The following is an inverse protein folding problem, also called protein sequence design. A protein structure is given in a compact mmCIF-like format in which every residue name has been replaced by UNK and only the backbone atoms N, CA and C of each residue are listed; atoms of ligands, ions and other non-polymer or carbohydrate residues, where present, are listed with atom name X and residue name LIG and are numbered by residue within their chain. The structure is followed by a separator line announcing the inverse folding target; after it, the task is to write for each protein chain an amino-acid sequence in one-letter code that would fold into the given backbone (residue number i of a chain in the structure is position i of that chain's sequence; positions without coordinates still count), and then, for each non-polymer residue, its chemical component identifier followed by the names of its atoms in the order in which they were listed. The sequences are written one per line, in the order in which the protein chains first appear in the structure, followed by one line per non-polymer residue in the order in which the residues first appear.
data_IF_634988997130
#
_entry.id   IF_634988997130
#
_cell.length_a   1.000
_cell.length_b   1.000
_cell.length_c   1.000
_cell.angle_alpha   90.00
_cell.angle_beta   90.00
_cell.angle_gamma   90.00
#
_symmetry.space_group_name_H-M   'P 1'
#
loop_
_entity.id
_entity.type
_entity.pdbx_description
1 polymer ?
#
# COMPACT_ATOMS: atom_id res chain seq x y z
N UNK A 1 -9.12 -6.07 -38.77
CA UNK A 1 -8.95 -6.44 -37.71
C UNK A 1 -8.00 -5.10 -36.81
N UNK A 2 -9.67 -5.25 -35.79
CA UNK A 2 -9.57 -4.03 -34.79
C UNK A 2 -8.24 -4.02 -33.90
N UNK A 3 -7.09 -3.36 -34.18
CA UNK A 3 -6.11 -3.20 -32.88
C UNK A 3 -7.11 -2.52 -31.44
N UNK A 4 -6.97 -3.31 -30.64
CA UNK A 4 -7.87 -2.91 -29.03
C UNK A 4 -6.34 -2.51 -28.22
N UNK A 5 -6.37 -1.21 -28.46
CA UNK A 5 -5.90 -0.19 -28.25
C UNK A 5 -5.44 -1.00 -26.38
N UNK A 6 -5.06 -1.88 -25.86
CA UNK A 6 -4.99 -2.04 -24.90
C UNK A 6 -4.78 -1.23 -23.45
N UNK A 7 -5.62 -0.37 -23.00
CA UNK A 7 -5.38 0.82 -22.03
C UNK A 7 -4.27 0.92 -21.28
N UNK A 8 -3.21 1.40 -21.37
CA UNK A 8 -1.70 1.16 -20.23
C UNK A 8 -2.39 0.91 -18.72
N UNK A 9 -1.66 0.59 -17.98
CA UNK A 9 -1.35 0.50 -16.74
C UNK A 9 -1.41 1.60 -16.13
N UNK A 10 -2.84 1.73 -14.95
CA UNK A 10 -3.08 2.89 -14.91
C UNK A 10 -3.59 2.78 -13.04
N UNK A 11 -2.69 3.91 -12.26
CA UNK A 11 -3.23 4.00 -10.82
C UNK A 11 -3.69 5.45 -10.87
N UNK A 12 -4.95 5.72 -9.95
CA UNK A 12 -5.32 6.87 -9.26
C UNK A 12 -5.44 6.80 -8.13
N UNK A 13 -4.42 7.28 -7.55
CA UNK A 13 -4.17 7.92 -6.13
C UNK A 13 -4.95 9.04 -6.20
N UNK A 14 -6.00 8.41 -4.51
CA UNK A 14 -7.04 9.58 -4.54
C UNK A 14 -6.41 9.90 -2.59
N UNK A 15 -6.50 11.18 -1.99
CA UNK A 15 -6.23 11.69 -0.99
C UNK A 15 -7.92 11.83 -0.15
N UNK A 16 -8.29 11.12 0.75
CA UNK A 16 -9.18 10.98 1.43
C UNK A 16 -9.25 12.08 2.66
N UNK A 17 -8.02 11.93 3.35
CA UNK A 17 -7.61 13.04 4.29
C UNK A 17 -7.91 13.91 4.16
N UNK A 18 -7.18 15.04 5.34
CA UNK A 18 -8.06 16.40 5.56
C UNK A 18 -6.54 16.78 5.20
N UNK A 19 -5.40 16.67 5.17
CA UNK A 19 -4.51 16.87 4.70
C UNK A 19 -3.22 16.91 3.45
N UNK A 20 -2.76 17.48 3.03
CA UNK A 20 -2.21 17.57 1.86
C UNK A 20 -0.87 15.89 1.99
N UNK A 21 -0.76 15.16 1.13
CA UNK A 21 -0.22 13.80 1.15
C UNK A 21 1.00 14.15 -0.06
N UNK A 22 1.97 13.54 -0.03
CA UNK A 22 3.36 13.05 -0.53
C UNK A 22 2.99 11.62 -0.64
N UNK A 23 2.93 10.52 -1.86
CA UNK A 23 2.93 10.07 -2.46
C UNK A 23 4.29 8.72 -2.84
N UNK A 24 5.10 8.19 -2.65
CA UNK A 24 6.24 7.49 -3.10
C UNK A 24 6.12 6.57 -4.04
N UNK A 25 6.64 6.38 -5.11
CA UNK A 25 6.04 5.05 -6.05
C UNK A 25 7.36 4.88 -5.64
N UNK A 26 7.79 3.27 -5.16
CA UNK A 26 9.48 2.14 -4.96
C UNK A 26 9.06 1.04 -6.06
N UNK A 27 9.84 0.93 -7.52
CA UNK A 27 9.34 -0.23 -7.51
C UNK A 27 10.27 -0.96 -7.17
N UNK A 28 9.84 -2.85 -7.53
CA UNK A 28 11.20 -3.83 -7.25
C UNK A 28 12.05 -4.36 -7.88
N UNK A 29 13.44 -3.24 -7.90
CA UNK A 29 14.12 -2.93 -9.13
C UNK A 29 15.20 -3.62 -8.62
N UNK A 30 15.81 -4.46 -8.37
CA UNK A 30 17.36 -5.00 -7.83
C UNK A 30 17.51 -6.28 -6.45
N UNK A 31 18.86 -6.74 -6.35
CA UNK A 31 18.84 -7.74 -5.78
C UNK A 31 18.73 -7.67 -4.27
N UNK A 32 18.87 -6.49 -3.14
CA UNK A 32 17.74 -5.62 -2.16
C UNK A 32 16.84 -5.45 -2.38
N UNK A 33 15.46 -6.08 -1.84
CA UNK A 33 14.17 -5.26 -1.70
C UNK A 33 13.97 -5.68 0.07
N UNK A 34 13.55 -4.85 0.23
CA UNK A 34 12.44 -3.06 -0.52
C UNK A 34 13.91 -2.06 -0.59
N UNK A 35 13.27 -1.35 -1.72
CA UNK A 35 14.31 0.06 -2.34
C UNK A 35 13.51 0.87 -1.22
N UNK A 36 14.43 2.05 -0.83
CA UNK A 36 14.09 3.22 -0.42
C UNK A 36 14.19 4.59 -1.00
N UNK A 37 14.38 4.00 -2.02
CA UNK A 37 14.50 5.19 -3.42
C UNK A 37 13.45 5.26 -4.48
N UNK A 38 12.93 6.21 -4.22
CA UNK A 38 11.49 6.53 -5.09
C UNK A 38 11.29 7.08 -6.31
N UNK A 39 11.27 5.86 -7.74
CA UNK A 39 11.20 6.36 -8.90
C UNK A 39 10.22 7.64 -8.83
N UNK A 40 9.43 8.19 -8.87
CA UNK A 40 8.54 8.88 -8.66
C UNK A 40 8.07 9.60 -7.66
N UNK A 41 7.71 10.97 -7.16
CA UNK A 41 6.93 10.94 -6.52
C UNK A 41 5.53 12.06 -6.59
N UNK A 42 4.52 11.75 -6.25
CA UNK A 42 3.60 12.56 -6.39
C UNK A 42 3.28 13.50 -5.05
N UNK A 43 1.95 14.84 -5.36
CA UNK A 43 1.65 15.48 -4.42
C UNK A 43 0.08 15.69 -4.66
N UNK A 44 -0.52 14.99 -3.34
CA UNK A 44 -2.16 15.17 -3.83
C UNK A 44 -2.87 16.03 -2.85
N UNK A 45 -3.36 17.24 -3.01
CA UNK A 45 -4.20 18.17 -2.21
C UNK A 45 -5.18 17.21 -1.12
N UNK A 46 -5.90 17.70 -0.39
CA UNK A 46 -7.44 16.95 0.48
C UNK A 46 -8.23 17.07 -0.43
N UNK A 47 -9.04 15.35 -0.70
CA UNK A 47 -10.33 15.13 -1.69
C UNK A 47 -9.47 14.93 -3.26
N UNK A 48 -8.12 14.96 -3.20
CA UNK A 48 -7.43 15.52 -4.86
C UNK A 48 -7.11 13.87 -5.16
N UNK A 49 -7.24 13.88 -6.57
CA UNK A 49 -7.32 12.56 -7.03
C UNK A 49 -6.08 13.09 -8.26
N UNK A 50 -4.76 11.93 -8.34
CA UNK A 50 -3.83 12.07 -9.35
C UNK A 50 -3.70 10.72 -10.05
N UNK A 51 -3.60 10.71 -11.25
CA UNK A 51 -3.49 9.35 -11.86
C UNK A 51 -1.89 9.37 -12.64
N UNK A 52 -1.67 8.13 -12.41
CA UNK A 52 -0.48 7.83 -12.68
C UNK A 52 -0.35 6.05 -13.52
N UNK A 53 0.55 6.43 -14.73
CA UNK A 53 0.79 5.66 -16.29
C UNK A 53 1.74 4.76 -14.95
N UNK A 54 2.13 3.37 -15.78
CA UNK A 54 3.04 2.77 -15.13
C UNK A 54 3.03 1.70 -16.09
N UNK A 55 4.28 0.95 -16.52
CA UNK A 55 4.61 0.38 -17.13
C UNK A 55 4.39 -1.06 -17.10
N UNK A 56 4.05 -1.62 -18.11
CA UNK A 56 3.46 -3.16 -18.48
C UNK A 56 4.59 -3.90 -17.39
N UNK A 57 4.05 -4.47 -16.55
CA UNK A 57 4.99 -5.31 -15.41
C UNK A 57 5.13 -4.64 -13.93
N UNK A 58 5.02 -3.37 -14.31
CA UNK A 58 4.93 -2.75 -12.96
C UNK A 58 5.04 -3.59 -11.32
N UNK A 59 6.14 -3.89 -10.87
CA UNK A 59 5.67 -4.47 -9.70
C UNK A 59 6.70 -3.41 -8.59
N UNK A 60 5.68 -3.09 -7.71
CA UNK A 60 6.01 -2.10 -6.24
C UNK A 60 5.15 -1.98 -5.52
N UNK A 61 5.44 -0.94 -4.94
CA UNK A 61 4.68 -0.63 -3.98
C UNK A 61 4.56 0.82 -3.83
N UNK A 62 3.66 1.77 -3.33
CA UNK A 62 2.98 3.07 -3.34
C UNK A 62 2.92 3.25 -1.75
N UNK A 63 3.63 4.53 -1.62
CA UNK A 63 3.62 4.77 0.29
C UNK A 63 3.70 6.19 0.60
N UNK A 64 2.49 6.29 1.15
CA UNK A 64 2.17 8.09 1.99
C UNK A 64 3.66 7.80 2.48
N UNK A 65 3.89 9.29 2.10
CA UNK A 65 5.54 9.69 3.21
C UNK A 65 5.35 10.78 3.82
N UNK A 66 5.16 10.46 5.06
CA UNK A 66 5.00 11.02 6.36
C UNK A 66 6.31 11.44 6.94
N UNK A 67 6.97 10.16 6.75
CA UNK A 67 8.58 10.88 7.12
C UNK A 67 9.55 9.98 6.06
N UNK A 68 10.44 9.54 6.62
CA UNK A 68 11.40 8.96 5.32
C UNK A 68 11.11 8.00 5.21
N UNK A 69 11.16 7.49 3.63
CA UNK A 69 11.36 6.34 3.14
C UNK A 69 11.69 4.55 4.50
N UNK A 70 12.24 4.65 5.11
CA UNK A 70 12.34 3.47 6.06
C UNK A 70 11.46 3.86 7.32
N UNK A 71 11.02 4.93 7.78
CA UNK A 71 9.98 4.96 8.50
C UNK A 71 9.03 4.11 8.15
N UNK A 72 7.98 3.56 9.42
CA UNK A 72 6.78 2.52 9.79
C UNK A 72 6.14 3.45 8.87
N UNK A 73 5.26 2.76 7.79
CA UNK A 73 4.55 2.95 6.81
C UNK A 73 3.31 1.60 6.76
N UNK A 74 2.32 2.24 5.85
CA UNK A 74 1.28 1.38 5.18
C UNK A 74 1.70 0.58 3.97
N UNK A 75 1.90 0.26 3.39
CA UNK A 75 2.72 -0.35 1.82
C UNK A 75 1.30 -0.29 1.36
N UNK A 76 1.29 -0.10 -0.15
CA UNK A 76 -0.08 -0.55 -1.63
C UNK A 76 0.72 -1.19 -1.82
N UNK A 77 1.27 -2.69 -2.15
CA UNK A 77 1.78 -3.44 -3.25
C UNK A 77 1.05 -3.74 -4.43
N UNK A 78 1.26 -3.83 -5.66
CA UNK A 78 1.03 -4.00 -6.76
C UNK A 78 1.89 -4.47 -7.71
N UNK A 79 1.50 -5.34 -8.53
CA UNK A 79 1.80 -6.20 -9.72
C UNK A 79 0.99 -6.30 -11.00
N UNK A 80 1.59 -5.09 -11.41
CA UNK A 80 0.54 -5.35 -13.03
C UNK A 80 1.26 -6.10 -14.09
N UNK A 81 0.31 -7.12 -15.10
CA UNK A 81 0.71 -7.74 -15.97
C UNK A 81 1.56 -9.22 -15.47
N UNK A 82 1.03 -9.57 -14.41
CA UNK A 82 1.99 -10.78 -13.41
C UNK A 82 1.66 -12.17 -14.26
N UNK A 83 1.52 -12.85 -13.41
CA UNK A 83 0.92 -13.94 -13.98
C UNK A 83 -0.86 -14.05 -14.54
N UNK A 84 -0.41 -14.95 -15.77
CA UNK A 84 -2.02 -14.58 -16.65
C UNK A 84 -1.99 -13.40 -17.01
N UNK A 85 -1.62 -12.54 -16.83
CA UNK A 85 -1.76 -11.00 -17.41
C UNK A 85 -2.35 -10.35 -16.39
N UNK A 86 -2.44 -11.31 -15.25
CA UNK A 86 -3.33 -10.34 -13.93
C UNK A 86 -2.85 -9.28 -13.48
N UNK A 87 -3.51 -8.54 -12.56
CA UNK A 87 -3.01 -7.56 -11.85
C UNK A 87 -3.09 -8.08 -10.66
N UNK A 88 -1.74 -7.88 -9.12
CA UNK A 88 -2.22 -8.36 -8.00
C UNK A 88 -2.14 -7.50 -6.89
N UNK A 89 -3.01 -7.09 -6.23
CA UNK A 89 -2.54 -5.96 -5.01
C UNK A 89 -2.81 -6.84 -3.42
N UNK A 90 -2.24 -5.50 -2.69
CA UNK A 90 -2.32 -6.00 -1.06
C UNK A 90 -1.81 -4.56 -0.70
N UNK A 91 -2.59 -4.77 0.73
CA UNK A 91 -2.39 -3.55 1.40
C UNK A 91 -1.51 -3.89 2.87
N UNK A 92 -0.28 -3.78 2.86
CA UNK A 92 0.41 -4.66 4.02
C UNK A 92 0.68 -4.05 4.89
N UNK A 93 0.93 -4.45 6.33
CA UNK A 93 0.83 -3.90 7.42
C UNK A 93 2.37 -4.27 7.91
N UNK A 94 3.36 -5.30 7.13
CA UNK A 94 4.42 -5.64 7.48
C UNK A 94 5.69 -4.46 8.14
N UNK A 95 5.67 -3.18 6.92
CA UNK A 95 6.47 -2.23 7.35
C UNK A 95 6.01 -1.27 8.29
N UNK A 96 4.63 -1.48 8.93
CA UNK A 96 3.82 -0.40 10.01
C UNK A 96 2.74 -0.42 9.44
N UNK A 97 2.39 1.09 9.93
CA UNK A 97 1.09 1.96 9.70
C UNK A 97 1.11 3.52 9.93
N UNK A 98 1.11 4.33 8.77
CA UNK A 98 0.86 5.70 8.77
C UNK A 98 -0.54 6.42 8.25
N UNK A 99 -1.43 5.38 7.69
CA UNK A 99 -2.51 5.67 6.84
C UNK A 99 -3.61 4.47 6.66
N UNK A 100 -4.81 4.65 6.45
CA UNK A 100 -5.35 3.62 5.96
C UNK A 100 -5.37 3.01 4.56
N UNK A 101 -5.44 2.41 4.01
CA UNK A 101 -5.47 2.31 2.30
C UNK A 101 -6.68 1.32 1.65
N UNK A 102 -6.85 1.71 0.68
CA UNK A 102 -7.97 0.74 -0.17
C UNK A 102 -7.44 1.06 -1.33
N UNK A 103 -7.71 -0.73 -1.68
CA UNK A 103 -7.34 -0.92 -3.60
C UNK A 103 -8.80 -1.00 -3.58
N UNK A 104 -9.28 -0.43 -5.34
CA UNK A 104 -10.13 -0.74 -6.06
C UNK A 104 -10.09 -0.94 -7.42
N UNK A 105 -10.42 -1.64 -8.11
CA UNK A 105 -10.61 -1.85 -9.84
C UNK A 105 -11.71 -0.94 -10.19
N UNK A 106 -11.23 -0.01 -11.19
CA UNK A 106 -12.50 0.73 -12.08
C UNK A 106 -13.34 0.01 -12.38
N UNK A 107 -13.47 -1.59 -12.77
CA UNK A 107 -14.07 -2.13 -12.93
C UNK A 107 -15.23 -3.15 -12.16
N UNK A 108 -14.70 -2.75 -10.69
CA UNK A 108 -15.22 -3.31 -9.93
C UNK A 108 -15.30 -4.85 -9.03
N UNK A 109 -14.30 -5.22 -10.25
CA UNK A 109 -13.70 -6.38 -9.68
C UNK A 109 -13.18 -6.69 -8.53
N UNK A 110 -12.47 -5.86 -8.12
CA UNK A 110 -11.09 -5.96 -6.59
C UNK A 110 -11.81 -4.92 -5.79
N UNK A 111 -11.97 -5.44 -4.49
CA UNK A 111 -11.50 -4.11 -3.62
C UNK A 111 -11.15 -5.13 -2.56
N UNK A 112 -10.05 -4.50 -1.94
CA UNK A 112 -9.15 -4.88 -0.51
C UNK A 112 -8.42 -3.49 0.26
N UNK A 113 -8.34 -3.94 1.09
CA UNK A 113 -7.82 -3.08 2.05
C UNK A 113 -9.43 -2.79 3.43
N UNK A 114 -8.28 -1.23 4.12
CA UNK A 114 -9.17 -0.74 5.45
C UNK A 114 -9.52 0.73 5.59
N UNK A 115 -10.27 0.95 6.04
CA UNK A 115 -10.69 2.47 6.17
C UNK A 115 -10.13 2.71 7.73
N UNK A 116 -10.12 2.22 8.83
CA UNK A 116 -10.35 2.60 9.99
C UNK A 116 -8.63 3.47 10.58
N UNK A 117 -8.57 3.85 11.05
CA UNK A 117 -7.06 4.19 11.81
C UNK A 117 -6.59 3.48 13.11
N UNK A 118 -6.47 2.50 12.53
CA UNK A 118 -5.44 1.75 13.32
C UNK A 118 -4.88 2.12 14.52
N UNK A 119 -3.88 3.87 14.91
CA UNK A 119 -3.77 4.04 15.71
C UNK A 119 -4.07 4.20 17.30
N UNK A 120 -5.46 4.82 17.34
CA UNK A 120 -6.30 4.81 18.49
C UNK A 120 -6.21 3.06 19.45
N UNK A 121 -6.75 2.00 18.40
CA UNK A 121 -6.84 1.31 19.24
C UNK A 121 -5.79 0.41 19.70
N UNK A 122 -4.08 0.70 19.42
CA UNK A 122 -2.94 0.09 19.34
C UNK A 122 -2.82 -0.12 20.26
N UNK A 123 -1.64 -1.40 21.02
CA UNK A 123 -0.81 -0.90 22.37
C UNK A 123 -0.01 -0.17 22.08
N UNK A 124 -0.18 0.78 22.99
CA UNK A 124 0.91 2.07 23.57
C UNK A 124 2.13 1.85 22.82
N UNK A 125 2.91 0.74 23.32
CA UNK A 125 4.43 0.60 23.06
C UNK A 125 4.68 0.25 21.47
N UNK A 126 3.48 0.45 20.73
CA UNK A 126 3.98 -0.01 19.64
C UNK A 126 3.40 1.62 18.94
N UNK A 127 3.03 2.29 19.32
CA UNK A 127 2.90 3.89 18.63
C UNK A 127 4.50 4.74 19.07
N UNK A 128 4.59 5.02 17.62
CA UNK A 128 5.73 5.64 18.02
C UNK A 128 5.54 7.04 17.02
N UNK A 129 6.74 7.69 16.82
CA UNK A 129 6.61 9.09 16.00
C UNK A 129 7.83 8.53 14.94
N UNK A 130 7.46 8.70 13.29
CA UNK A 130 8.86 8.97 12.26
C UNK A 130 9.40 9.77 12.42
N UNK A 131 10.30 9.88 11.53
CA UNK A 131 11.62 11.48 11.45
C UNK A 131 11.30 12.50 11.55
N UNK A 132 9.70 12.70 11.17
CA UNK A 132 9.49 14.04 11.08
C UNK A 132 8.28 14.42 12.13
N UNK A 133 8.18 13.13 13.46
CA UNK A 133 7.41 13.56 14.99
C UNK A 133 6.14 13.23 14.04
N UNK A 134 5.68 12.58 13.55
CA UNK A 134 4.20 12.62 13.20
C UNK A 134 3.64 10.79 13.79
N UNK A 135 2.39 10.64 14.56
CA UNK A 135 2.09 9.31 14.85
C UNK A 135 2.50 8.44 13.91
N UNK A 136 2.78 7.38 13.98
CA UNK A 136 3.06 6.29 13.17
C UNK A 136 2.75 4.75 14.39
N UNK A 137 2.66 3.54 13.66
CA UNK A 137 2.26 2.15 14.22
C UNK A 137 3.72 1.52 13.77
N UNK A 138 4.71 0.94 14.38
CA UNK A 138 5.69 0.03 14.61
C UNK A 138 5.46 -1.09 13.23
N UNK A 139 6.50 -1.64 12.81
CA UNK A 139 6.13 -2.60 11.83
C UNK A 139 5.93 -4.50 12.27
N UNK A 140 4.79 -4.83 11.52
CA UNK A 140 4.76 -6.08 12.12
C UNK A 140 6.55 -7.31 12.39
N UNK A 141 6.61 -6.65 11.35
CA UNK A 141 7.86 -7.36 11.25
C UNK A 141 9.16 -6.31 11.16
N UNK A 142 10.07 -6.14 11.90
CA UNK A 142 11.23 -5.11 11.57
C UNK A 142 12.02 -5.05 10.61
N UNK A 143 12.90 -4.44 10.14
CA UNK A 143 13.75 -5.08 9.47
C UNK A 143 14.94 -5.75 10.37
N UNK A 144 15.57 -5.74 11.38
CA UNK A 144 16.41 -6.75 12.35
C UNK A 144 15.54 -7.67 12.49
N UNK A 145 14.29 -8.09 12.16
CA UNK A 145 14.13 -9.71 12.33
C UNK A 145 12.87 -10.03 13.31
N UNK A 146 12.35 -10.75 13.49
CA UNK A 146 10.97 -11.45 13.98
C UNK A 146 10.36 -10.75 13.85
N UNK A 147 9.02 -11.16 14.84
CA UNK A 147 7.88 -10.54 14.49
C UNK A 147 6.74 -10.47 15.76
N UNK A 148 5.96 -9.26 16.12
CA UNK A 148 5.48 -8.17 16.80
C UNK A 148 4.06 -9.50 16.98
N UNK A 149 4.45 -10.07 17.36
CA UNK A 149 3.05 -10.99 17.60
C UNK A 149 1.53 -10.56 18.57
N UNK A 150 2.22 -9.88 19.49
CA UNK A 150 1.10 -9.13 19.91
C UNK A 150 0.09 -7.81 18.84
N UNK A 151 1.22 -7.14 17.79
CA UNK A 151 0.50 -6.33 17.06
C UNK A 151 -0.18 -7.08 16.03
N UNK A 152 0.72 -7.85 15.51
CA UNK A 152 -0.02 -9.15 14.85
C UNK A 152 -1.67 -9.30 15.44
N UNK A 153 -1.55 -9.74 16.05
CA UNK A 153 -2.87 -10.24 17.17
C UNK A 153 -3.88 -8.95 16.90
N UNK A 154 -3.16 -7.56 17.05
CA UNK A 154 -4.14 -6.56 17.34
C UNK A 154 -4.47 -6.48 15.82
N UNK A 155 -3.78 -6.23 14.70
CA UNK A 155 -4.12 -6.31 13.46
C UNK A 155 -5.56 -6.93 13.01
N UNK A 156 -5.32 -8.75 13.38
CA UNK A 156 -6.42 -9.42 13.10
C UNK A 156 -7.34 -9.27 13.61
N UNK A 157 -7.64 -8.56 14.85
CA UNK A 157 -9.11 -8.32 15.51
C UNK A 157 -9.31 -7.03 14.71
N UNK A 158 -8.66 -6.03 14.33
CA UNK A 158 -8.80 -4.79 13.92
C UNK A 158 -9.52 -4.26 12.37
N UNK A 159 -8.54 -5.53 11.51
CA UNK A 159 -8.82 -5.73 9.92
C UNK A 159 -9.54 -6.92 9.39
N UNK A 160 -10.41 -7.09 9.00
CA UNK A 160 -10.99 -8.28 8.23
C UNK A 160 -10.46 -8.64 7.48
N UNK A 161 -10.79 -10.23 7.72
CA UNK A 161 -9.64 -11.19 7.01
C UNK A 161 -9.54 -11.09 5.60
N UNK A 162 -8.52 -11.05 5.13
CA UNK A 162 -8.34 -10.55 3.37
C UNK A 162 -7.91 -9.73 3.31
N UNK A 163 -8.24 -8.90 4.32
CA UNK A 163 -8.11 -7.10 3.90
C UNK A 163 -6.39 -6.67 4.33
N UNK A 164 -5.69 -7.34 4.76
CA UNK A 164 -4.11 -7.05 4.95
C UNK A 164 -3.57 -7.91 4.77
N UNK A 165 -1.96 -7.90 4.62
CA UNK A 165 -1.30 -8.62 4.65
C UNK A 165 -0.50 -7.89 5.82
N UNK A 166 -0.43 -8.90 7.20
CA UNK A 166 0.21 -9.09 8.15
C UNK A 166 1.27 -9.52 8.71
N UNK A 167 1.60 -10.67 8.09
CA UNK A 167 2.46 -11.29 8.11
C UNK A 167 3.28 -11.87 7.00
N UNK A 168 4.36 -12.26 6.83
CA UNK A 168 4.84 -12.91 5.20
C UNK A 168 4.02 -14.16 5.78
N UNK A 169 3.50 -14.44 4.19
CA UNK A 169 3.00 -15.57 3.32
C UNK A 169 1.52 -15.23 3.68
N UNK A 170 1.23 -14.05 4.16
CA UNK A 170 -0.32 -13.89 4.08
C UNK A 170 -1.37 -13.62 3.00
N UNK A 171 -0.85 -14.94 1.69
CA UNK A 171 -1.29 -15.17 0.34
C UNK A 171 -2.94 -14.70 0.26
N UNK A 172 -3.74 -15.07 1.06
CA UNK A 172 -4.96 -14.98 1.67
C UNK A 172 -5.56 -13.79 1.11
N UNK A 173 -4.32 -12.45 2.02
CA UNK A 173 -4.57 -10.92 1.71
C UNK A 173 -4.25 -10.35 0.18
N UNK A 174 -3.26 -10.82 -0.82
CA UNK A 174 -3.35 -10.80 -2.05
C UNK A 174 -4.34 -10.83 -2.90
N UNK A 175 -5.24 -10.09 -3.83
CA UNK A 175 -6.10 -10.19 -4.80
C UNK A 175 -5.73 -9.95 -6.08
N UNK A 176 -5.88 -10.69 -7.11
CA UNK A 176 -6.29 -11.18 -8.64
C UNK A 176 -7.34 -9.82 -9.46
N UNK A 177 -7.35 -9.22 -10.22
CA UNK A 177 -7.96 -8.80 -11.26
C UNK A 177 -7.53 -8.69 -12.77
N UNK A 178 -8.33 -9.08 -13.39
CA UNK A 178 -7.92 -8.75 -15.10
C UNK A 178 -7.89 -7.34 -14.95
N UNK A 179 -8.26 -6.42 -14.29
CA UNK A 179 -8.41 -4.79 -14.45
C UNK A 179 -6.79 -4.51 -15.07
N UNK A 180 -6.65 -3.21 -15.59
CA UNK A 180 -5.76 -2.35 -15.79
C UNK A 180 -5.31 -1.11 -15.16
N UNK A 181 -6.47 -0.46 -14.78
CA UNK A 181 -6.91 0.54 -13.95
C UNK A 181 -7.19 0.43 -12.73
N UNK A 182 -6.50 0.94 -11.49
CA UNK A 182 -6.60 0.59 -10.48
C UNK A 182 -6.92 1.91 -9.52
N UNK A 183 -7.79 2.07 -8.27
CA UNK A 183 -7.80 3.02 -7.58
C UNK A 183 -6.86 2.79 -6.06
N UNK A 184 -6.22 3.73 -5.03
CA UNK A 184 -5.91 3.28 -4.29
C UNK A 184 -6.40 4.94 -3.46
N UNK A 185 -7.03 4.42 -2.69
CA UNK A 185 -7.80 5.52 -1.71
C UNK A 185 -7.02 5.71 -0.25
N UNK A 186 -6.21 6.48 -0.39
CA UNK A 186 -5.48 7.18 1.63
C UNK A 186 -6.28 7.84 2.17
N UNK A 187 -6.36 7.07 3.08
CA UNK A 187 -7.23 8.26 4.58
C UNK A 187 -6.38 8.60 5.37
#
# INVERSE_FOLDING_TARGET
MKLFLRSGNRINVSNRGSHPISVGFFQNTGANQPSFVAEKTINISPGGTVSVSLAYGWEGRLQKLTGAPPDPATWAEIHFNAWQDMTFCDISLIRGFNGAMVFSSVDGSLRTGFTNDLRQGAPSKYKVKDSKGYDVLQPTEPYTGGQNQELVAYYRQSVSQGNAYIIPDDHASSHGTTAKQINLEIY
#
